data_IF_940188665598
#
_entry.id   IF_940188665598
#
_cell.length_a   1.000
_cell.length_b   1.000
_cell.length_c   1.000
_cell.angle_alpha   90.00
_cell.angle_beta   90.00
_cell.angle_gamma   90.00
#
_symmetry.space_group_name_H-M   'P 1'
#
loop_
_entity.id
_entity.type
_entity.pdbx_description
1 polymer ?
#
# COMPACT_ATOMS: atom_id res chain seq x y z
N UNK A 1 11.04 43.20 -25.12
CA UNK A 1 12.47 41.92 -24.78
C UNK A 1 11.34 41.33 -23.44
N UNK A 2 10.62 40.19 -23.24
CA UNK A 2 10.14 39.47 -22.37
C UNK A 2 10.62 38.76 -21.77
N UNK A 3 11.04 39.42 -20.18
CA UNK A 3 11.69 38.14 -19.02
C UNK A 3 10.98 37.51 -18.56
N UNK A 4 11.50 35.69 -18.58
CA UNK A 4 10.46 34.94 -17.61
C UNK A 4 11.54 34.75 -16.76
N UNK A 5 10.71 35.02 -15.38
CA UNK A 5 11.27 35.07 -14.08
C UNK A 5 10.74 33.66 -13.88
N UNK A 6 11.62 32.45 -13.53
CA UNK A 6 11.59 31.34 -12.98
C UNK A 6 11.32 31.28 -11.46
N UNK A 7 10.40 31.21 -10.47
CA UNK A 7 10.46 30.80 -9.77
C UNK A 7 10.59 29.30 -8.65
N UNK A 8 12.21 29.26 -8.19
CA UNK A 8 11.75 27.86 -7.99
C UNK A 8 11.43 27.76 -6.21
N UNK A 9 10.50 26.79 -5.51
CA UNK A 9 9.83 26.91 -4.07
C UNK A 9 10.26 25.39 -4.18
N UNK A 10 11.04 25.46 -3.11
CA UNK A 10 11.26 24.36 -1.82
C UNK A 10 10.39 23.46 -1.39
N UNK A 11 9.80 23.07 -1.76
CA UNK A 11 8.29 21.82 -1.48
C UNK A 11 9.33 20.99 -0.49
N UNK A 12 8.92 20.54 1.16
CA UNK A 12 9.50 19.80 1.71
C UNK A 12 8.10 18.84 1.84
N UNK A 13 8.51 17.68 1.37
CA UNK A 13 7.54 16.62 1.43
C UNK A 13 7.73 15.71 2.63
N UNK A 14 6.66 15.37 3.37
CA UNK A 14 6.74 14.47 4.50
C UNK A 14 6.58 12.75 3.88
N UNK A 15 7.60 12.30 3.77
CA UNK A 15 7.17 10.78 3.76
C UNK A 15 6.23 10.20 4.65
N UNK A 16 4.76 9.85 3.70
CA UNK A 16 3.60 8.79 5.19
C UNK A 16 3.89 7.67 4.91
N UNK A 17 5.17 7.18 5.34
CA UNK A 17 5.16 5.88 5.55
C UNK A 17 5.16 5.13 6.58
N UNK A 18 5.17 6.46 7.70
CA UNK A 18 4.75 6.10 8.79
C UNK A 18 3.66 5.94 9.16
N UNK A 19 2.61 6.28 8.71
CA UNK A 19 1.01 6.40 9.25
C UNK A 19 0.24 6.68 7.92
N UNK A 20 -0.27 6.07 7.59
CA UNK A 20 -1.23 6.37 6.05
C UNK A 20 -2.52 5.89 6.19
N UNK A 21 -4.09 6.96 5.93
CA UNK A 21 -5.14 6.35 5.84
C UNK A 21 -5.30 6.65 3.93
N UNK A 22 -5.80 6.07 3.41
CA UNK A 22 -6.11 6.16 2.02
C UNK A 22 -7.62 5.64 1.50
N UNK A 23 -8.13 6.41 0.49
CA UNK A 23 -9.39 6.46 -0.11
C UNK A 23 -9.25 6.02 -1.75
N UNK A 24 -9.84 5.18 -1.89
CA UNK A 24 -9.38 5.18 -3.77
C UNK A 24 -10.74 4.74 -3.89
N UNK A 25 -10.98 5.80 -5.04
CA UNK A 25 -12.36 5.19 -5.60
C UNK A 25 -12.32 5.57 -7.24
N UNK A 26 -12.40 4.22 -7.90
CA UNK A 26 -12.22 4.40 -9.64
C UNK A 26 -13.88 4.42 -9.86
N UNK A 27 -14.95 5.73 -10.70
CA UNK A 27 -15.83 5.48 -10.86
C UNK A 27 -15.89 4.94 -12.23
N UNK A 28 -16.81 4.04 -12.66
CA UNK A 28 -17.97 3.37 -13.98
C UNK A 28 -17.56 4.51 -15.51
N UNK A 29 -16.61 4.17 -16.22
CA UNK A 29 -16.53 4.16 -17.25
C UNK A 29 -16.86 3.58 -18.89
N UNK A 30 -15.91 3.17 -19.22
CA UNK A 30 -15.87 2.13 -20.55
C UNK A 30 -16.94 0.94 -20.13
N UNK A 31 -16.64 0.44 -19.09
CA UNK A 31 -17.42 -0.73 -17.92
C UNK A 31 -18.42 -0.24 -16.79
N UNK A 32 -19.31 -1.38 -16.71
CA UNK A 32 -20.62 -1.01 -15.47
C UNK A 32 -19.59 -1.10 -14.32
N UNK A 33 -18.30 -1.66 -14.33
CA UNK A 33 -17.59 -1.86 -12.91
C UNK A 33 -16.75 -0.58 -12.35
N UNK A 34 -17.08 -0.95 -10.61
CA UNK A 34 -16.89 0.12 -10.21
C UNK A 34 -15.76 -0.38 -9.07
N UNK A 35 -14.47 0.13 -8.77
CA UNK A 35 -13.54 -0.32 -7.30
C UNK A 35 -13.54 1.08 -6.90
N UNK A 36 -13.61 0.21 -5.44
CA UNK A 36 -13.26 1.02 -4.29
C UNK A 36 -12.39 0.61 -3.39
N UNK A 37 -11.37 1.38 -2.75
CA UNK A 37 -10.61 0.80 -1.81
C UNK A 37 -10.30 1.78 -0.55
N UNK A 38 -10.38 1.25 0.69
CA UNK A 38 -10.00 1.84 2.10
C UNK A 38 -8.70 1.10 2.47
N UNK A 39 -7.68 2.07 2.42
CA UNK A 39 -6.18 1.16 2.73
C UNK A 39 -5.66 1.91 4.06
N UNK A 40 -5.31 1.34 4.83
CA UNK A 40 -4.59 1.97 6.47
C UNK A 40 -3.30 1.43 6.22
N UNK A 41 -2.49 1.75 6.81
CA UNK A 41 -1.05 1.39 7.02
C UNK A 41 -0.10 2.18 8.25
N UNK A 42 0.34 1.61 9.26
CA UNK A 42 1.09 1.71 10.45
C UNK A 42 2.63 1.16 10.46
N UNK A 43 3.84 1.80 10.57
CA UNK A 43 4.89 1.41 10.43
C UNK A 43 5.48 2.29 11.66
N UNK A 44 6.13 1.31 12.40
CA UNK A 44 6.87 1.75 13.55
C UNK A 44 8.03 1.69 13.34
N UNK A 45 9.54 2.58 13.39
CA UNK A 45 10.74 2.09 13.27
C UNK A 45 11.42 2.27 14.80
N UNK A 46 12.12 0.91 14.97
CA UNK A 46 12.68 0.37 16.32
C UNK A 46 14.43 1.09 15.94
N UNK A 47 15.10 1.97 16.63
CA UNK A 47 16.03 2.08 16.69
C UNK A 47 17.01 1.53 17.28
N UNK A 48 17.99 1.33 16.46
CA UNK A 48 19.04 0.09 16.96
C UNK A 48 20.57 0.95 16.79
N UNK A 49 21.85 0.52 16.85
CA UNK A 49 23.02 0.94 17.25
C UNK A 49 23.02 1.16 15.90
N UNK A 50 24.12 1.99 15.51
CA UNK A 50 25.02 2.60 14.41
C UNK A 50 24.04 3.18 13.27
N UNK A 51 23.22 4.18 13.88
CA UNK A 51 22.08 4.46 12.93
C UNK A 51 21.60 3.75 11.77
N UNK A 52 21.03 2.60 12.90
CA UNK A 52 19.88 1.63 12.34
C UNK A 52 18.88 1.22 12.46
N UNK A 53 17.71 1.00 11.95
CA UNK A 53 16.62 0.73 11.89
C UNK A 53 15.92 -0.41 11.98
N UNK A 54 15.22 -0.68 12.82
CA UNK A 54 13.86 -2.27 11.87
C UNK A 54 12.74 -1.95 12.14
N UNK A 55 12.05 -1.87 11.22
CA UNK A 55 10.39 -1.35 11.00
C UNK A 55 9.44 -2.49 11.24
N UNK A 56 8.74 -2.52 11.99
CA UNK A 56 7.84 -3.45 12.43
C UNK A 56 6.49 -2.58 12.04
N UNK A 57 5.33 -3.06 10.96
CA UNK A 57 4.61 -2.62 10.78
C UNK A 57 3.22 -3.38 10.24
N UNK A 58 2.25 -2.83 9.54
CA UNK A 58 1.13 -3.25 8.93
C UNK A 58 0.51 -3.14 8.13
N UNK A 59 -0.38 -3.14 7.10
CA UNK A 59 -1.31 -2.30 6.38
C UNK A 59 -2.70 -3.65 5.96
N UNK A 60 -3.86 -2.61 6.17
CA UNK A 60 -4.67 -3.74 5.78
C UNK A 60 -5.31 -3.05 4.77
N UNK A 61 -5.85 -3.43 3.37
CA UNK A 61 -6.48 -3.18 2.39
C UNK A 61 -7.92 -3.70 2.31
N UNK A 62 -9.10 -3.05 2.20
CA UNK A 62 -10.38 -3.54 1.91
C UNK A 62 -10.72 -2.89 0.48
N UNK A 63 -10.92 -3.81 -0.21
CA UNK A 63 -11.48 -3.20 -2.34
C UNK A 63 -12.69 -4.57 -2.06
N UNK A 64 -13.72 -3.32 -2.38
CA UNK A 64 -14.77 -3.42 -3.04
C UNK A 64 -14.85 -3.38 -4.62
N UNK A 65 -15.52 -4.29 -5.29
CA UNK A 65 -15.50 -4.67 -6.63
C UNK A 65 -17.09 -5.21 -6.50
N UNK A 66 -17.71 -3.77 -7.70
CA UNK A 66 -18.74 -3.83 -8.39
C UNK A 66 -18.67 -4.47 -9.39
N UNK A 67 -18.68 -5.51 -9.95
CA UNK A 67 -18.70 -6.64 -10.98
C UNK A 67 -19.95 -6.45 -11.76
N UNK A 68 -20.45 -5.66 -12.92
CA UNK A 68 -21.49 -5.47 -13.29
C UNK A 68 -21.59 -5.70 -14.49
N UNK A 69 -20.59 -6.25 -15.63
CA UNK A 69 -19.92 -6.25 -16.67
C UNK A 69 -20.26 -7.96 -17.15
N UNK A 70 -20.76 -9.09 -18.04
CA UNK A 70 -20.47 -9.91 -18.21
C UNK A 70 -19.49 -10.80 -18.26
N UNK A 71 -18.62 -11.76 -17.57
CA UNK A 71 -17.88 -12.62 -16.93
C UNK A 71 -18.06 -13.45 -17.49
N UNK A 72 -17.00 -14.74 -18.14
CA UNK A 72 -17.11 -16.21 -18.61
C UNK A 72 -16.94 -16.83 -17.09
N UNK A 73 -16.61 -16.15 -15.74
CA UNK A 73 -16.43 -16.91 -14.63
C UNK A 73 -17.68 -16.31 -13.65
N UNK A 74 -17.20 -16.92 -12.42
CA UNK A 74 -18.04 -16.61 -11.33
C UNK A 74 -17.98 -15.54 -10.82
N UNK A 75 -18.55 -14.25 -10.23
CA UNK A 75 -17.85 -13.35 -10.00
C UNK A 75 -18.41 -13.02 -8.28
N UNK A 76 -19.52 -13.88 -7.98
CA UNK A 76 -20.29 -13.46 -6.81
C UNK A 76 -19.46 -13.52 -5.67
N UNK A 77 -18.12 -14.18 -5.18
CA UNK A 77 -17.24 -14.10 -3.96
C UNK A 77 -16.50 -13.25 -4.39
N UNK A 78 -16.40 -12.21 -5.77
CA UNK A 78 -14.87 -11.37 -5.75
C UNK A 78 -15.65 -9.74 -5.44
N UNK A 79 -16.82 -9.55 -5.16
CA UNK A 79 -17.15 -8.05 -4.53
C UNK A 79 -16.38 -7.55 -2.93
N UNK A 80 -15.87 -8.21 -2.65
CA UNK A 80 -15.21 -7.46 -1.63
C UNK A 80 -13.92 -8.68 -1.50
N UNK A 81 -12.78 -7.82 -1.47
CA UNK A 81 -11.33 -8.55 -0.93
C UNK A 81 -10.78 -7.51 0.09
N UNK A 82 -10.36 -8.70 1.29
CA UNK A 82 -9.01 -8.36 2.20
C UNK A 82 -7.67 -8.90 2.12
N UNK A 83 -6.96 -7.69 2.24
CA UNK A 83 -5.53 -7.57 2.16
C UNK A 83 -5.13 -7.39 3.52
N UNK A 84 -3.87 -8.46 4.12
CA UNK A 84 -3.52 -7.63 5.40
C UNK A 84 -1.93 -8.22 4.97
N UNK A 85 -1.32 -6.96 5.13
CA UNK A 85 -0.13 -7.68 5.00
C UNK A 85 0.79 -6.89 6.41
N UNK A 86 1.54 -7.82 6.61
CA UNK A 86 3.18 -7.42 8.08
C UNK A 86 4.15 -6.63 7.23
N UNK A 87 4.44 -5.73 7.74
CA UNK A 87 5.33 -5.30 7.44
C UNK A 87 7.00 -5.16 8.00
N UNK A 88 7.67 -6.13 8.00
CA UNK A 88 9.03 -6.12 8.38
C UNK A 88 10.36 -5.04 7.87
N UNK A 89 11.26 -4.47 7.99
CA UNK A 89 12.64 -3.73 7.10
C UNK A 89 13.34 -3.73 8.04
N UNK A 90 14.14 -3.47 7.28
CA UNK A 90 15.90 -3.19 7.84
C UNK A 90 16.41 -2.31 7.52
N UNK A 91 17.37 -1.22 8.11
CA UNK A 91 18.14 -0.32 7.21
C UNK A 91 19.11 -0.17 7.88
N UNK A 92 20.14 0.21 7.63
CA UNK A 92 21.62 1.07 7.84
C UNK A 92 21.95 1.83 7.36
N UNK A 93 23.07 2.44 7.80
CA UNK A 93 23.54 3.62 6.99
C UNK A 93 24.97 2.89 6.95
N UNK A 94 25.68 3.14 5.40
CA UNK A 94 26.66 2.35 4.62
C UNK A 94 27.99 3.58 4.99
N UNK A 95 27.70 4.62 4.53
CA UNK A 95 28.23 5.84 5.04
C UNK A 95 27.50 6.90 4.88
N UNK A 96 28.20 8.33 5.01
CA UNK A 96 27.16 9.54 4.79
C UNK A 96 26.25 9.62 3.73
N UNK A 97 26.43 9.19 2.93
CA UNK A 97 26.05 9.75 1.60
C UNK A 97 24.96 8.57 1.63
N UNK A 98 25.13 7.10 1.99
CA UNK A 98 24.36 5.94 1.65
C UNK A 98 23.85 5.63 2.82
N UNK A 99 22.74 5.18 2.45
CA UNK A 99 21.45 3.91 3.25
C UNK A 99 20.89 2.80 2.98
N UNK A 100 21.21 1.55 3.01
CA UNK A 100 20.52 0.33 2.83
C UNK A 100 19.49 0.04 3.24
N UNK A 101 18.18 -0.51 2.78
CA UNK A 101 17.42 -1.11 3.38
C UNK A 101 16.58 -2.76 2.96
N UNK A 102 16.39 -3.18 3.42
CA UNK A 102 15.62 -4.74 2.89
C UNK A 102 14.42 -4.82 4.07
N UNK A 103 13.25 -5.09 2.92
CA UNK A 103 12.02 -5.08 3.24
C UNK A 103 11.38 -6.53 2.81
N UNK A 104 10.35 -7.39 4.19
CA UNK A 104 10.18 -8.34 3.51
C UNK A 104 8.47 -8.17 4.17
N UNK A 105 7.49 -8.66 3.44
CA UNK A 105 6.16 -8.36 3.38
C UNK A 105 5.05 -9.52 3.37
N UNK A 106 5.28 -10.79 4.46
CA UNK A 106 3.98 -11.45 3.83
C UNK A 106 2.94 -10.96 4.25
N UNK A 107 2.44 -11.72 3.02
CA UNK A 107 0.80 -10.98 2.77
C UNK A 107 0.12 -12.31 3.14
N UNK A 108 -1.47 -11.80 3.52
CA UNK A 108 -2.66 -12.50 3.53
C UNK A 108 -3.59 -12.02 2.57
N UNK A 109 -4.30 -12.64 1.14
CA UNK A 109 -5.48 -11.74 0.61
C UNK A 109 -6.44 -13.06 0.37
N UNK A 110 -7.82 -12.35 0.58
CA UNK A 110 -8.98 -13.18 0.58
C UNK A 110 -10.10 -12.93 1.02
N UNK A 111 -11.32 -13.03 0.34
CA UNK A 111 -12.65 -12.95 0.30
C UNK A 111 -13.50 -13.08 1.73
N UNK A 112 -12.53 -13.69 2.20
CA UNK A 112 -13.32 -14.27 3.64
C UNK A 112 -14.67 -15.02 3.29
N UNK A 113 -14.79 -15.41 1.90
CA UNK A 113 -16.16 -16.44 1.39
C UNK A 113 -16.22 -17.93 2.43
N UNK A 114 -14.63 -18.29 2.44
CA UNK A 114 -14.33 -19.45 3.16
C UNK A 114 -13.31 -18.89 3.77
N UNK A 115 -13.04 -20.28 4.80
CA UNK A 115 -12.13 -20.58 5.71
C UNK A 115 -10.46 -19.97 5.24
N UNK A 116 -10.20 -19.33 5.23
CA UNK A 116 -8.47 -19.11 5.49
C UNK A 116 -8.12 -20.41 4.78
N UNK A 117 -7.06 -20.34 3.66
CA UNK A 117 -6.42 -21.79 3.01
C UNK A 117 -5.06 -20.82 2.82
N UNK A 118 -4.03 -22.16 2.75
CA UNK A 118 -2.69 -22.12 2.34
C UNK A 118 -2.80 -21.22 0.87
N UNK A 119 -3.30 -20.72 0.22
CA UNK A 119 -3.52 -20.18 -1.50
C UNK A 119 -4.03 -18.94 -0.95
N UNK A 120 -4.21 -18.56 -0.04
CA UNK A 120 -4.65 -17.11 0.55
C UNK A 120 -3.30 -16.56 1.00
N UNK A 121 -2.20 -17.04 0.96
CA UNK A 121 -1.22 -16.82 1.53
C UNK A 121 0.21 -16.10 0.62
N UNK A 122 1.29 -15.00 0.74
CA UNK A 122 1.67 -14.66 -0.58
C UNK A 122 3.46 -14.18 0.66
#
# INVERSE_FOLDING_TARGET
MLLFMTSFYMAHAQLTDLARLEYSFIPKSNSEDQYTRLRALLNYPIELKNDSYFIVGGEYNRILLNLEDEYDFETSGLNKIHIIDLNLAYTFKWNEKWRFGVKFNPRIASTLTHKLNSDDFL
#
